data_IF_129945793153
#
_entry.id   IF_129945793153
#
_cell.length_a   1.000
_cell.length_b   1.000
_cell.length_c   1.000
_cell.angle_alpha   90.00
_cell.angle_beta   90.00
_cell.angle_gamma   90.00
#
_symmetry.space_group_name_H-M   'P 1'
#
loop_
_entity.id
_entity.type
_entity.pdbx_description
1 polymer ?
#
# COMPACT_ATOMS: atom_id res chain seq x y z
N UNK A 1 -5.36 -5.61 -11.14
CA UNK A 1 -4.79 -6.61 -11.75
C UNK A 1 -4.44 -5.93 -13.12
N UNK A 2 -5.54 -5.84 -13.85
CA UNK A 2 -5.45 -5.05 -15.13
C UNK A 2 -4.25 -3.79 -15.80
N UNK A 3 -4.12 -3.35 -14.72
CA UNK A 3 -2.89 -1.70 -14.76
C UNK A 3 -1.63 -2.22 -14.70
N UNK A 4 -1.56 -3.77 -13.58
CA UNK A 4 -0.12 -4.36 -13.70
C UNK A 4 0.19 -4.77 -14.75
N UNK A 5 -0.62 -5.61 -14.94
CA UNK A 5 -0.38 -6.03 -16.78
C UNK A 5 -0.30 -5.62 -18.03
N UNK A 6 -0.87 -4.70 -18.19
CA UNK A 6 -0.74 -3.41 -18.82
C UNK A 6 0.69 -2.77 -19.16
N UNK A 7 1.23 -2.41 -18.04
CA UNK A 7 2.46 -1.66 -17.58
C UNK A 7 3.42 -2.57 -17.75
N UNK A 8 3.41 -3.31 -16.81
CA UNK A 8 4.52 -4.46 -16.57
C UNK A 8 4.59 -5.82 -17.21
N UNK A 9 3.18 -6.06 -17.44
CA UNK A 9 2.86 -7.73 -17.81
C UNK A 9 3.24 -8.63 -16.68
N UNK A 10 3.33 -9.58 -16.90
CA UNK A 10 3.32 -10.70 -15.72
C UNK A 10 2.40 -10.79 -14.36
N UNK A 11 2.55 -11.67 -13.79
CA UNK A 11 2.28 -11.70 -12.31
C UNK A 11 3.05 -11.02 -11.28
N UNK A 12 2.62 -10.28 -10.32
CA UNK A 12 3.65 -9.38 -9.59
C UNK A 12 4.70 -10.32 -8.71
N UNK A 13 5.81 -10.13 -8.41
CA UNK A 13 6.67 -11.41 -8.16
C UNK A 13 6.87 -11.38 -6.60
N UNK A 14 5.89 -10.46 -5.65
CA UNK A 14 6.16 -10.28 -4.96
C UNK A 14 4.58 -9.48 -3.78
N UNK A 15 4.13 -9.68 -2.79
CA UNK A 15 3.13 -8.64 -1.91
C UNK A 15 3.81 -7.44 -1.91
N UNK A 16 4.71 -7.24 -1.94
CA UNK A 16 5.50 -5.77 -1.63
C UNK A 16 5.07 -4.23 -2.67
N UNK A 17 4.89 -5.12 -4.28
CA UNK A 17 3.93 -4.31 -4.83
C UNK A 17 2.53 -3.34 -4.44
N UNK A 18 1.64 -4.34 -3.84
CA UNK A 18 0.51 -4.16 -3.19
C UNK A 18 0.89 -2.99 -2.23
N UNK A 19 1.62 -3.56 -0.78
CA UNK A 19 1.96 -2.75 -0.02
C UNK A 19 2.57 -1.12 -0.26
N UNK A 20 3.72 -1.36 -1.20
CA UNK A 20 4.15 0.07 -1.87
C UNK A 20 2.94 1.05 -2.53
N UNK A 21 2.15 0.30 -3.55
CA UNK A 21 0.56 1.03 -4.28
C UNK A 21 0.12 1.45 -2.85
N UNK A 22 -0.15 1.09 -1.86
CA UNK A 22 -1.24 1.20 -0.97
C UNK A 22 -0.53 2.62 -0.16
N UNK A 23 0.57 2.39 0.35
CA UNK A 23 1.31 3.41 1.08
C UNK A 23 1.44 4.84 0.33
N UNK A 24 1.51 4.61 -0.93
CA UNK A 24 1.90 5.79 -1.65
C UNK A 24 0.57 6.63 -1.77
N UNK A 25 -0.77 5.64 -1.97
CA UNK A 25 -2.08 6.76 -2.09
C UNK A 25 -2.43 6.76 -0.75
N UNK A 26 -1.84 6.29 0.09
CA UNK A 26 -1.99 7.16 1.55
C UNK A 26 -1.35 8.29 1.47
N UNK A 27 0.07 8.47 1.65
CA UNK A 27 1.08 9.83 1.26
C UNK A 27 0.46 10.35 0.04
N UNK A 28 -0.15 10.24 -0.92
CA UNK A 28 -0.78 11.23 -1.82
C UNK A 28 -1.54 12.10 -1.30
N UNK A 29 -2.55 11.26 -0.69
CA UNK A 29 -4.14 11.59 0.20
C UNK A 29 -3.59 12.64 1.24
N UNK A 30 -2.72 12.08 2.03
CA UNK A 30 -2.12 13.13 2.67
C UNK A 30 -1.62 14.53 2.40
N UNK A 31 -0.51 14.23 1.37
CA UNK A 31 -0.16 15.43 0.70
C UNK A 31 -1.12 16.49 -0.03
N UNK A 32 -2.55 16.12 -0.49
CA UNK A 32 -3.21 16.84 -1.29
C UNK A 32 -4.33 17.72 0.24
N UNK A 33 -4.19 16.48 1.25
CA UNK A 33 -4.69 17.30 2.34
C UNK A 33 -4.04 18.92 3.07
N UNK A 34 -2.97 18.38 3.06
CA UNK A 34 -1.91 19.49 4.17
C UNK A 34 -1.30 20.70 2.90
N UNK A 35 -1.00 20.28 1.79
CA UNK A 35 -0.15 21.16 0.75
C UNK A 35 -1.07 22.82 1.13
N UNK A 36 -0.37 23.34 1.17
CA UNK A 36 -0.35 25.17 0.67
C UNK A 36 0.09 25.52 -0.61
N UNK A 37 -0.52 26.14 -1.32
CA UNK A 37 -0.22 26.69 -2.27
C UNK A 37 -0.80 28.36 -2.50
N UNK A 38 0.78 28.76 -2.31
CA UNK A 38 0.51 30.47 -2.39
C UNK A 38 0.45 31.39 -3.58
N UNK A 39 -0.02 32.14 -3.79
CA UNK A 39 -0.80 33.05 -4.55
C UNK A 39 0.93 33.29 -5.83
N UNK A 40 1.56 32.59 -5.99
CA UNK A 40 3.15 32.51 -6.99
C UNK A 40 2.80 31.44 -7.40
N UNK A 41 1.93 30.11 -7.05
CA UNK A 41 1.86 28.92 -7.00
C UNK A 41 3.32 27.62 -6.62
N UNK A 42 4.13 28.33 -5.93
CA UNK A 42 5.13 27.47 -4.81
C UNK A 42 4.02 26.52 -4.48
N UNK A 43 4.33 25.29 -3.74
CA UNK A 43 3.87 24.27 -3.05
C UNK A 43 4.50 24.03 -1.88
N UNK A 44 3.80 24.68 -0.80
CA UNK A 44 4.50 24.08 0.64
C UNK A 44 3.77 22.60 1.06
N UNK A 45 4.56 21.74 1.47
CA UNK A 45 4.21 20.22 2.37
C UNK A 45 4.45 20.77 3.75
N UNK A 46 3.92 21.09 5.06
CA UNK A 46 4.21 21.22 6.33
C UNK A 46 4.44 19.85 6.27
N UNK A 47 5.95 19.69 6.93
CA UNK A 47 6.32 18.29 7.58
C UNK A 47 5.42 17.88 8.75
N UNK A 48 5.29 18.64 9.79
CA UNK A 48 4.20 18.12 10.99
C UNK A 48 2.95 17.50 10.38
N UNK A 49 2.43 18.56 9.78
CA UNK A 49 1.25 18.15 9.05
C UNK A 49 1.16 17.35 8.35
N UNK A 50 1.85 16.95 7.32
CA UNK A 50 1.88 15.75 6.68
C UNK A 50 1.77 14.27 7.43
N UNK A 51 2.58 14.35 8.32
CA UNK A 51 2.96 13.10 9.79
C UNK A 51 1.29 12.81 10.34
N UNK A 52 0.78 14.31 10.83
CA UNK A 52 -0.49 14.51 11.21
C UNK A 52 -1.58 13.44 10.51
N UNK A 53 -1.22 14.15 9.33
CA UNK A 53 -2.47 13.57 8.14
C UNK A 53 -2.04 12.12 7.65
N UNK A 54 -1.11 11.32 7.68
CA UNK A 54 -1.21 9.81 7.81
C UNK A 54 -1.23 9.35 8.66
N UNK A 55 -0.95 9.31 9.58
CA UNK A 55 -1.18 8.78 11.25
C UNK A 55 -2.90 9.23 11.43
N UNK A 56 -3.43 9.99 11.02
CA UNK A 56 -5.04 10.36 10.85
C UNK A 56 -5.95 9.55 9.91
N UNK A 57 -4.68 8.55 9.24
CA UNK A 57 -5.58 7.55 7.81
C UNK A 57 -6.05 6.58 8.82
N UNK A 58 -7.45 6.01 8.61
CA UNK A 58 -8.68 5.51 9.10
C UNK A 58 -9.40 4.65 7.75
N UNK A 59 -9.83 3.27 7.68
CA UNK A 59 -11.02 2.90 7.03
C UNK A 59 -10.17 2.94 5.46
N UNK A 60 -8.85 3.30 4.84
CA UNK A 60 -8.47 3.46 3.59
C UNK A 60 -8.72 1.70 2.78
N UNK A 61 -9.74 2.09 1.87
CA UNK A 61 -9.70 0.72 1.10
C UNK A 61 -8.71 0.53 0.41
N UNK A 62 -7.39 -0.49 0.58
CA UNK A 62 -6.47 -0.38 -0.11
C UNK A 62 -6.27 -1.28 -0.58
N UNK A 63 -5.18 -2.33 -1.73
CA UNK A 63 -4.96 -3.82 -2.43
C UNK A 63 -4.67 -4.50 -0.91
N UNK A 64 -4.32 -4.01 0.09
CA UNK A 64 -4.14 -4.98 1.33
C UNK A 64 -4.86 -5.04 2.27
N UNK A 65 -5.94 -4.92 1.93
CA UNK A 65 -7.16 -4.67 3.03
C UNK A 65 -7.52 -3.02 3.48
N UNK A 66 -8.70 -3.67 4.67
CA UNK A 66 -8.72 -1.99 5.13
C UNK A 66 -7.87 -1.27 5.77
N UNK A 67 -6.68 -0.70 5.49
CA UNK A 67 -5.77 -0.15 6.58
C UNK A 67 -6.03 1.53 7.55
N UNK A 68 -5.71 1.18 8.34
CA UNK A 68 -5.93 2.50 9.73
C UNK A 68 -4.54 2.35 10.51
N UNK A 69 -4.29 3.69 10.65
CA UNK A 69 -2.73 3.75 11.13
C UNK A 69 -2.72 3.99 12.59
N UNK A 70 -2.10 3.56 13.44
CA UNK A 70 -1.81 3.50 14.46
C UNK A 70 -1.20 4.97 15.47
N UNK A 71 -0.78 4.91 16.66
CA UNK A 71 -0.14 6.04 17.38
C UNK A 71 1.69 5.73 16.73
N UNK A 72 1.64 4.35 16.72
CA UNK A 72 3.05 4.00 16.42
C UNK A 72 3.55 4.41 14.92
N UNK A 73 2.42 4.27 14.08
CA UNK A 73 2.33 4.51 12.89
C UNK A 73 2.38 3.48 12.05
N UNK A 74 2.03 2.03 12.58
CA UNK A 74 1.63 0.75 11.67
C UNK A 74 0.29 1.00 11.51
N UNK A 75 0.06 0.98 10.00
CA UNK A 75 -0.94 1.26 9.05
C UNK A 75 -2.02 -0.54 9.18
N UNK A 76 -1.23 -1.69 8.86
CA UNK A 76 -1.46 -2.88 8.54
C UNK A 76 -2.25 -3.24 9.60
N UNK A 77 -3.55 -3.93 9.08
CA UNK A 77 -4.60 -4.50 10.09
C UNK A 77 -4.16 -6.08 10.39
N UNK A 78 -3.84 -6.56 9.46
CA UNK A 78 -3.59 -7.81 9.15
C UNK A 78 -3.96 -8.69 8.39
N UNK A 79 -5.29 -8.29 7.22
CA UNK A 79 -6.02 -8.95 6.18
C UNK A 79 -5.05 -9.57 5.30
N UNK A 80 -4.21 -8.76 5.05
CA UNK A 80 -3.43 -9.02 4.04
C UNK A 80 -2.16 -10.23 4.05
N UNK A 81 -2.43 -10.41 5.46
CA UNK A 81 -1.65 -11.65 6.32
C UNK A 81 -1.93 -13.12 5.79
N UNK A 82 -0.92 -13.73 5.05
CA UNK A 82 -0.97 -15.00 4.54
C UNK A 82 -0.14 -15.79 4.54
N UNK A 83 0.11 -16.86 5.40
CA UNK A 83 0.84 -18.17 5.15
C UNK A 83 1.06 -18.86 3.85
N UNK A 84 1.90 -19.29 2.88
CA UNK A 84 2.19 -20.05 1.82
C UNK A 84 2.85 -20.72 1.78
N UNK A 85 2.19 -21.76 1.17
CA UNK A 85 3.29 -23.22 1.23
C UNK A 85 3.96 -23.51 -0.32
N UNK A 86 5.24 -22.77 -0.49
CA UNK A 86 5.87 -23.29 -1.50
C UNK A 86 6.60 -24.75 -1.68
N UNK A 87 6.01 -25.15 -3.07
CA UNK A 87 6.22 -26.55 -3.62
C UNK A 87 6.98 -26.70 -5.06
N UNK A 88 7.77 -27.83 -5.84
CA UNK A 88 8.10 -27.57 -6.93
C UNK A 88 6.91 -26.76 -7.76
N UNK A 89 5.89 -26.80 -7.51
CA UNK A 89 5.29 -26.02 -8.85
C UNK A 89 5.76 -24.61 -8.77
N UNK A 90 5.81 -23.94 -7.60
CA UNK A 90 6.41 -22.65 -7.85
C UNK A 90 7.76 -22.44 -8.53
N UNK A 91 8.47 -23.28 -8.14
CA UNK A 91 9.82 -23.89 -8.53
C UNK A 91 10.09 -23.68 -10.33
N UNK A 92 8.94 -24.68 -10.87
CA UNK A 92 9.00 -24.47 -12.01
C UNK A 92 7.96 -23.76 -12.66
N UNK A 93 7.39 -22.37 -12.19
CA UNK A 93 7.11 -21.21 -12.62
C UNK A 93 5.65 -21.16 -12.22
N UNK A 94 4.66 -21.59 -11.04
CA UNK A 94 3.69 -21.67 -11.14
C UNK A 94 3.45 -20.18 -10.19
N UNK A 95 3.96 -19.12 -10.26
CA UNK A 95 3.81 -18.43 -9.39
C UNK A 95 2.70 -17.38 -9.81
N UNK A 96 1.70 -16.98 -8.58
CA UNK A 96 2.16 -17.28 -7.09
C UNK A 96 1.63 -17.93 -6.41
N UNK A 97 2.31 -18.84 -5.58
CA UNK A 97 1.49 -19.78 -4.72
C UNK A 97 0.12 -19.50 -4.29
N UNK A 98 -1.13 -20.41 -4.25
CA UNK A 98 -2.34 -20.18 -3.53
C UNK A 98 -1.71 -20.07 -2.33
N UNK A 99 -2.76 -19.62 -1.51
CA UNK A 99 -2.66 -18.74 0.24
C UNK A 99 -3.46 -20.27 0.82
N UNK A 100 -2.08 -20.70 1.98
CA UNK A 100 -2.35 -21.83 2.93
C UNK A 100 -3.10 -21.41 3.70
N UNK A 101 -2.90 -20.13 4.36
CA UNK A 101 -3.37 -20.04 5.83
C UNK A 101 -4.22 -18.72 6.00
N UNK A 102 -4.94 -18.09 6.50
CA UNK A 102 -4.74 -17.09 7.03
C UNK A 102 -5.30 -16.87 8.73
N UNK A 103 -5.05 -15.52 9.40
CA UNK A 103 -5.47 -15.46 11.20
C UNK A 103 -6.52 -15.06 11.55
#
# INVERSE_FOLDING_TARGET
MQKWADKFGGVPPSGFHAHAYDATNILFQAIEQVAVVDADGTVHIPRQALRDAVYATKDFKGLTGNLACDENGDCATGEALGVFLLSQAEVDGSWPPPVFWTP
#
